data_IF_356093319956
#
_entry.id   IF_356093319956
#
_cell.length_a   1.000
_cell.length_b   1.000
_cell.length_c   1.000
_cell.angle_alpha   90.00
_cell.angle_beta   90.00
_cell.angle_gamma   90.00
#
_symmetry.space_group_name_H-M   'P 1'
#
loop_
_entity.id
_entity.type
_entity.pdbx_description
1 polymer ?
#
# COMPACT_ATOMS: atom_id res chain seq x y z
N UNK A 1 -8.87 -25.58 9.55
CA UNK A 1 -10.09 -25.74 9.56
C UNK A 1 -10.89 -26.51 8.58
N UNK A 2 -10.21 -25.90 7.20
CA UNK A 2 -10.91 -26.50 6.07
C UNK A 2 -11.29 -28.09 5.63
N UNK A 3 -9.21 -28.81 6.18
CA UNK A 3 -9.50 -29.92 6.59
C UNK A 3 -10.43 -31.10 7.54
N UNK A 4 -10.31 -30.41 8.09
CA UNK A 4 -11.54 -31.30 9.14
C UNK A 4 -13.21 -31.51 8.38
N UNK A 5 -13.52 -30.11 8.11
CA UNK A 5 -14.83 -30.10 7.28
C UNK A 5 -15.29 -30.48 6.46
N UNK A 6 -13.94 -30.94 5.39
CA UNK A 6 -14.05 -31.94 4.25
C UNK A 6 -14.14 -33.09 4.62
N UNK A 7 -14.23 -33.43 6.10
CA UNK A 7 -14.65 -35.22 6.24
C UNK A 7 -16.12 -35.42 6.63
N UNK A 8 -17.12 -33.97 7.36
CA UNK A 8 -17.99 -34.18 7.59
C UNK A 8 -19.27 -34.37 6.61
N UNK A 9 -20.28 -35.40 6.83
CA UNK A 9 -20.98 -35.93 5.82
C UNK A 9 -22.41 -34.81 5.76
N UNK A 10 -22.49 -34.05 4.38
CA UNK A 10 -23.64 -32.68 4.05
C UNK A 10 -22.96 -31.90 3.54
N UNK A 11 -21.54 -31.67 3.64
CA UNK A 11 -20.61 -30.44 3.04
C UNK A 11 -20.35 -30.89 2.06
N UNK A 12 -21.08 -30.14 0.95
CA UNK A 12 -21.36 -29.78 -0.47
C UNK A 12 -19.91 -29.20 -0.91
N UNK A 13 -18.59 -28.59 -0.07
CA UNK A 13 -18.07 -27.69 -1.07
C UNK A 13 -17.47 -26.97 0.80
N UNK A 14 -16.32 -26.91 0.92
CA UNK A 14 -15.61 -26.29 1.69
C UNK A 14 -14.08 -26.04 1.12
N UNK A 15 -14.15 -24.41 0.57
CA UNK A 15 -12.51 -23.86 0.10
C UNK A 15 -12.42 -22.89 0.94
N UNK A 16 -11.37 -22.68 1.48
CA UNK A 16 -10.90 -21.31 2.17
C UNK A 16 -9.94 -20.30 1.04
N UNK A 17 -10.65 -19.23 1.57
CA UNK A 17 -9.90 -18.20 0.16
C UNK A 17 -8.78 -18.16 0.43
N UNK A 18 -7.99 -18.57 -0.40
CA UNK A 18 -6.11 -18.23 -0.06
C UNK A 18 -6.40 -17.11 -1.14
N UNK A 19 -6.14 -16.39 0.00
CA UNK A 19 -5.41 -14.76 -1.09
C UNK A 19 -4.13 -15.13 -2.00
N UNK A 20 -4.03 -15.51 -3.22
CA UNK A 20 -3.29 -15.22 -3.94
C UNK A 20 -2.16 -14.40 -3.69
N UNK A 21 -0.65 -14.39 -2.72
CA UNK A 21 -0.01 -13.96 -2.12
C UNK A 21 0.04 -11.97 -3.03
N UNK A 22 -0.05 -11.85 -2.70
CA UNK A 22 0.17 -10.27 -3.99
C UNK A 22 1.86 -9.70 -3.30
N UNK A 23 2.43 -9.20 -4.32
CA UNK A 23 3.96 -9.15 -4.37
C UNK A 23 4.03 -7.78 -3.45
N UNK A 24 4.29 -7.47 -2.61
CA UNK A 24 5.04 -6.36 -1.90
C UNK A 24 6.18 -6.14 -2.23
N UNK A 25 6.43 -4.75 -1.61
CA UNK A 25 7.86 -3.72 -2.00
C UNK A 25 8.12 -3.85 -0.42
N UNK A 26 9.05 -4.15 0.38
CA UNK A 26 9.28 -3.91 1.55
C UNK A 26 10.25 -2.68 1.71
N UNK A 27 9.86 -1.91 2.59
CA UNK A 27 11.16 -0.44 2.56
C UNK A 27 11.57 -0.37 3.78
N UNK A 28 12.62 -1.13 3.81
CA UNK A 28 14.17 -0.64 5.23
C UNK A 28 14.52 0.67 5.48
N UNK A 29 13.90 1.38 6.28
CA UNK A 29 14.24 2.68 6.58
C UNK A 29 15.29 2.65 7.59
N UNK A 30 16.82 2.86 6.79
CA UNK A 30 18.17 2.96 8.15
C UNK A 30 18.00 3.83 9.45
N UNK A 31 17.74 3.69 9.80
CA UNK A 31 17.05 4.70 11.30
C UNK A 31 18.30 5.88 11.83
N UNK A 32 19.20 5.04 11.43
CA UNK A 32 20.60 5.99 11.98
C UNK A 32 20.74 7.17 10.77
N UNK A 33 20.64 6.62 9.72
CA UNK A 33 20.68 7.53 8.47
C UNK A 33 19.39 8.89 8.82
N UNK A 34 18.26 8.70 8.66
CA UNK A 34 17.43 9.09 8.95
C UNK A 34 17.35 10.32 10.04
N UNK A 35 18.15 9.71 11.31
CA UNK A 35 18.19 10.84 12.14
C UNK A 35 19.46 12.24 11.60
N UNK A 36 20.23 11.63 10.83
CA UNK A 36 21.27 12.30 10.50
C UNK A 36 20.29 13.91 10.08
N UNK A 37 19.45 13.21 9.16
CA UNK A 37 18.69 14.74 8.76
C UNK A 37 17.34 15.16 9.10
N UNK A 38 17.18 14.42 11.20
CA UNK A 38 16.33 14.87 11.27
C UNK A 38 14.98 14.35 11.30
N UNK A 39 14.72 12.95 10.33
CA UNK A 39 13.91 12.78 10.18
C UNK A 39 13.10 11.63 10.42
N UNK A 40 12.08 11.44 11.01
CA UNK A 40 11.36 10.21 12.09
C UNK A 40 11.40 9.60 10.86
N UNK A 41 10.90 7.63 11.44
CA UNK A 41 10.77 6.91 10.65
C UNK A 41 9.36 7.06 10.13
N UNK A 42 8.45 7.28 10.74
CA UNK A 42 7.20 7.42 10.71
C UNK A 42 7.21 8.72 9.32
N UNK A 43 7.54 9.77 9.30
CA UNK A 43 7.93 10.78 8.26
C UNK A 43 8.13 10.38 6.97
N UNK A 44 9.45 9.60 7.30
CA UNK A 44 9.75 8.50 5.90
C UNK A 44 8.69 7.85 5.76
N UNK A 45 8.41 6.68 6.21
CA UNK A 45 7.26 5.59 5.77
C UNK A 45 5.76 6.86 5.34
N UNK A 46 5.31 7.73 5.95
CA UNK A 46 4.22 8.32 5.25
C UNK A 46 4.49 9.17 3.74
N UNK A 47 6.04 9.34 3.94
CA UNK A 47 5.87 10.39 2.10
C UNK A 47 6.23 9.10 1.22
N UNK A 48 6.60 7.68 1.49
CA UNK A 48 6.18 6.91 0.42
C UNK A 48 5.46 6.07 0.57
N UNK A 49 4.52 5.66 1.28
CA UNK A 49 2.92 5.31 1.27
C UNK A 49 2.18 6.53 0.42
N UNK A 50 2.23 7.95 0.34
CA UNK A 50 1.49 8.98 -0.24
C UNK A 50 1.69 9.18 -1.51
N UNK A 51 3.47 9.32 -1.63
CA UNK A 51 4.31 9.03 -3.27
C UNK A 51 3.65 7.97 -3.96
N UNK A 52 3.36 6.83 -3.69
CA UNK A 52 3.07 5.48 -4.50
C UNK A 52 1.58 5.03 -4.15
N UNK A 53 1.22 5.12 -3.05
CA UNK A 53 -0.50 4.65 -2.91
C UNK A 53 -1.22 5.75 -3.40
N UNK A 54 -0.57 7.11 -2.90
CA UNK A 54 -1.46 8.26 -3.21
C UNK A 54 -1.93 8.53 -2.64
N UNK A 55 -2.50 9.82 -2.08
CA UNK A 55 -3.33 10.83 -0.81
C UNK A 55 -4.37 11.11 -1.01
N UNK A 56 -5.17 11.56 -0.67
CA UNK A 56 -6.82 11.69 -1.01
C UNK A 56 -6.66 13.41 -0.06
N UNK A 57 -6.43 14.30 -0.71
CA UNK A 57 -6.07 16.10 -0.53
C UNK A 57 -7.11 16.11 0.15
N UNK A 58 -8.47 15.81 -0.43
CA UNK A 58 -10.30 16.61 -0.75
C UNK A 58 -11.05 16.32 -1.51
N UNK A 59 -11.64 16.67 -1.51
CA UNK A 59 -13.08 16.73 -2.52
C UNK A 59 -13.58 17.72 -3.37
N UNK A 60 -13.97 17.57 -4.79
CA UNK A 60 -14.29 18.26 -5.78
C UNK A 60 -15.69 18.21 -4.82
N UNK A 61 -16.69 19.26 -5.37
CA UNK A 61 -18.66 19.28 -4.81
C UNK A 61 -18.78 19.65 -6.80
N UNK A 62 -19.42 18.62 -7.20
CA UNK A 62 -20.00 19.10 -8.83
C UNK A 62 -21.41 18.59 -8.42
N UNK A 63 -21.98 19.87 -8.20
CA UNK A 63 -23.65 19.68 -7.83
C UNK A 63 -23.77 18.72 -6.31
N UNK A 64 -24.56 17.80 -6.53
CA UNK A 64 -24.82 16.80 -5.86
C UNK A 64 -23.83 15.63 -5.35
N UNK A 65 -22.95 15.64 -5.94
CA UNK A 65 -22.04 14.77 -6.29
C UNK A 65 -20.60 14.97 -5.81
N UNK A 66 -19.67 14.02 -4.62
CA UNK A 66 -18.88 14.10 -4.22
C UNK A 66 -17.37 13.02 -4.90
N UNK A 67 -16.49 13.75 -5.38
CA UNK A 67 -15.39 13.34 -6.36
C UNK A 67 -14.09 13.57 -4.87
N UNK A 68 -13.14 12.31 -4.80
CA UNK A 68 -11.93 12.22 -4.39
C UNK A 68 -11.10 12.71 -4.92
N UNK A 69 -10.04 14.17 -4.42
CA UNK A 69 -8.90 14.56 -5.30
C UNK A 69 -7.57 13.98 -4.65
N UNK A 70 -7.40 12.87 -5.48
CA UNK A 70 -6.00 11.83 -4.71
C UNK A 70 -4.44 12.24 -5.88
N UNK A 71 -3.75 13.01 -4.79
CA UNK A 71 -2.58 12.97 -5.56
C UNK A 71 -1.31 11.45 -5.22
N UNK A 72 -1.09 11.99 -6.30
CA UNK A 72 0.01 10.91 -6.23
C UNK A 72 1.11 10.72 -7.11
N UNK A 73 2.53 10.82 -6.81
CA UNK A 73 3.41 10.75 -8.27
C UNK A 73 3.28 10.37 -9.54
N UNK A 74 3.52 10.87 -10.56
CA UNK A 74 3.22 10.08 -11.97
C UNK A 74 3.92 8.59 -11.84
N UNK A 75 3.29 7.65 -12.81
CA UNK A 75 3.61 6.01 -12.87
C UNK A 75 4.92 6.30 -13.20
N UNK A 76 5.59 6.74 -14.19
CA UNK A 76 6.92 6.41 -14.23
C UNK A 76 7.79 7.04 -13.23
N UNK A 77 7.87 6.99 -12.23
CA UNK A 77 8.48 7.40 -10.35
C UNK A 77 8.47 6.40 -9.69
N UNK A 78 7.14 5.12 -10.34
CA UNK A 78 7.17 4.63 -9.04
C UNK A 78 6.57 2.84 -9.54
N UNK A 79 7.18 2.91 -11.35
CA UNK A 79 7.22 1.59 -11.86
C UNK A 79 8.10 0.59 -11.60
N UNK A 80 9.27 0.90 -10.82
CA UNK A 80 10.37 -0.11 -10.51
C UNK A 80 11.06 0.35 -9.08
N UNK A 81 11.47 -0.80 -8.54
CA UNK A 81 11.83 -0.89 -7.54
C UNK A 81 13.20 0.37 -6.92
N UNK A 82 14.24 0.23 -8.29
CA UNK A 82 15.31 0.85 -8.56
C UNK A 82 14.74 2.68 -8.46
N UNK A 83 13.63 3.29 -9.24
CA UNK A 83 12.75 4.34 -9.03
C UNK A 83 12.53 4.54 -8.18
N UNK A 84 11.94 4.30 -7.10
CA UNK A 84 11.32 4.28 -5.74
C UNK A 84 12.23 4.63 -4.76
N UNK A 85 13.84 3.80 -4.96
CA UNK A 85 14.99 4.13 -4.16
C UNK A 85 15.37 5.36 -4.68
N UNK A 86 15.03 6.22 -5.54
CA UNK A 86 15.91 7.25 -6.09
C UNK A 86 14.75 8.26 -6.03
N UNK A 87 13.40 8.65 -5.34
CA UNK A 87 12.80 9.33 -4.81
C UNK A 87 13.01 10.60 -4.14
N UNK A 88 12.91 11.57 -4.75
CA UNK A 88 13.27 12.82 -3.71
C UNK A 88 12.51 12.62 -2.28
N UNK A 89 13.51 12.74 -1.20
CA UNK A 89 13.39 12.89 0.10
C UNK A 89 14.32 13.49 0.76
#
# INVERSE_FOLDING_TARGET
LEPILNNVRGTSSVYAERVAGGRYVTIDIKRRAAARYGLSIKDVQQVISTAVGGMNVGETIEGLERYPINVRYPQDYRDSVVKLQNLPL
#
